data_IF_603415819004
#
_entry.id   IF_603415819004
#
_cell.length_a   1.000
_cell.length_b   1.000
_cell.length_c   1.000
_cell.angle_alpha   90.00
_cell.angle_beta   90.00
_cell.angle_gamma   90.00
#
_symmetry.space_group_name_H-M   'P 1'
#
loop_
_entity.id
_entity.type
_entity.pdbx_description
1 polymer ?
#
# COMPACT_ATOMS: atom_id res chain seq x y z
N UNK A 1 31.33 -29.87 -38.44
CA UNK A 1 31.83 -29.66 -37.34
C UNK A 1 31.30 -28.41 -36.25
N UNK A 2 30.94 -27.41 -37.28
CA UNK A 2 30.84 -26.12 -37.00
C UNK A 2 29.32 -25.77 -36.04
N UNK A 3 28.46 -26.70 -36.49
CA UNK A 3 26.76 -26.78 -35.97
C UNK A 3 27.19 -26.69 -34.16
N UNK A 4 27.76 -27.99 -33.78
CA UNK A 4 27.52 -29.07 -32.70
C UNK A 4 28.51 -27.98 -32.01
N UNK A 5 29.06 -26.71 -31.80
CA UNK A 5 29.88 -26.22 -31.38
C UNK A 5 28.93 -24.77 -30.50
N UNK A 6 27.96 -24.43 -31.85
CA UNK A 6 27.03 -23.61 -31.55
C UNK A 6 25.83 -24.02 -30.54
N UNK A 7 25.49 -25.46 -30.94
CA UNK A 7 24.33 -25.78 -29.76
C UNK A 7 25.24 -26.24 -28.68
N UNK A 8 26.19 -26.26 -28.16
CA UNK A 8 26.68 -26.51 -26.72
C UNK A 8 26.70 -25.69 -26.12
N UNK A 9 27.13 -24.70 -27.14
CA UNK A 9 27.26 -22.93 -26.02
C UNK A 9 26.16 -22.44 -25.82
N UNK A 10 25.13 -22.46 -26.54
CA UNK A 10 23.34 -22.40 -26.41
C UNK A 10 23.30 -23.07 -25.35
N UNK A 11 23.32 -24.62 -25.24
CA UNK A 11 22.96 -25.14 -23.90
C UNK A 11 23.50 -24.62 -22.41
N UNK A 12 24.82 -24.30 -22.97
CA UNK A 12 25.31 -23.91 -21.65
C UNK A 12 24.98 -22.62 -20.97
N UNK A 13 24.67 -21.52 -22.27
CA UNK A 13 23.89 -20.10 -21.52
C UNK A 13 22.75 -20.36 -21.10
N UNK A 14 22.10 -21.37 -21.43
CA UNK A 14 20.76 -21.70 -21.25
C UNK A 14 20.71 -22.79 -19.57
N UNK A 15 21.92 -22.89 -19.69
CA UNK A 15 21.95 -23.69 -17.88
C UNK A 15 22.28 -22.38 -17.20
N UNK A 16 23.34 -21.92 -17.35
CA UNK A 16 24.01 -20.49 -16.23
C UNK A 16 22.73 -20.02 -16.44
N UNK A 17 21.97 -19.31 -17.15
CA UNK A 17 20.99 -18.56 -17.26
C UNK A 17 19.86 -19.09 -15.95
N UNK A 18 19.10 -20.67 -16.78
CA UNK A 18 18.58 -20.83 -15.55
C UNK A 18 18.64 -21.08 -14.32
N UNK A 19 19.80 -21.49 -13.81
CA UNK A 19 20.96 -21.69 -12.40
C UNK A 19 20.91 -19.92 -12.20
N UNK A 20 21.10 -18.94 -12.75
CA UNK A 20 21.31 -17.29 -11.99
C UNK A 20 20.35 -16.89 -11.71
N UNK A 21 18.49 -17.64 -12.77
CA UNK A 21 17.76 -17.17 -12.20
C UNK A 21 16.91 -17.44 -10.39
N UNK A 22 17.36 -19.04 -10.50
CA UNK A 22 16.80 -19.97 -9.40
C UNK A 22 17.54 -19.22 -8.10
N UNK A 23 18.86 -18.99 -8.25
CA UNK A 23 19.55 -18.09 -7.33
C UNK A 23 19.31 -16.83 -6.70
N UNK A 24 18.93 -15.86 -8.06
CA UNK A 24 17.90 -14.33 -7.66
C UNK A 24 16.94 -14.79 -7.28
N UNK A 25 16.13 -15.89 -7.74
CA UNK A 25 14.64 -16.36 -6.82
C UNK A 25 15.27 -16.31 -5.35
N UNK A 26 16.12 -16.91 -4.95
CA UNK A 26 16.40 -17.92 -3.57
C UNK A 26 17.19 -16.83 -2.90
N UNK A 27 17.84 -16.18 -3.17
CA UNK A 27 18.34 -14.58 -2.46
C UNK A 27 16.97 -13.96 -1.90
N UNK A 28 16.29 -13.44 -3.04
CA UNK A 28 15.11 -12.69 -3.18
C UNK A 28 14.54 -12.97 -1.71
N UNK A 29 14.26 -14.63 -2.27
CA UNK A 29 13.08 -15.36 -0.75
C UNK A 29 13.76 -14.87 0.05
N UNK A 30 15.22 -15.60 0.23
CA UNK A 30 16.05 -15.28 1.72
C UNK A 30 15.68 -14.15 2.16
N UNK A 31 15.97 -12.91 1.65
CA UNK A 31 16.04 -11.42 2.03
C UNK A 31 14.75 -10.91 2.13
N UNK A 32 13.46 -11.58 1.33
CA UNK A 32 12.11 -11.43 1.54
C UNK A 32 11.50 -11.79 3.49
N UNK A 33 11.81 -13.09 3.65
CA UNK A 33 11.21 -13.62 4.72
C UNK A 33 12.06 -13.26 5.79
N UNK A 34 13.43 -13.70 5.53
CA UNK A 34 14.11 -13.74 6.67
C UNK A 34 15.31 -12.05 7.18
N UNK A 35 14.85 -11.21 6.09
CA UNK A 35 15.68 -10.18 6.33
C UNK A 35 16.71 -10.25 5.90
N UNK A 36 17.86 -9.46 5.84
CA UNK A 36 19.03 -9.20 5.61
C UNK A 36 19.68 -8.30 6.70
N UNK A 37 20.89 -9.05 7.34
CA UNK A 37 21.28 -7.76 8.44
C UNK A 37 22.79 -7.12 7.57
N UNK A 38 22.89 -6.00 7.29
CA UNK A 38 24.57 -5.54 6.61
C UNK A 38 24.51 -5.83 5.01
N UNK A 39 23.21 -5.36 4.27
CA UNK A 39 23.98 -5.29 2.43
C UNK A 39 24.13 -4.05 2.55
N UNK A 40 25.50 -3.30 2.25
CA UNK A 40 25.88 -1.92 1.84
C UNK A 40 25.48 -0.84 2.84
N UNK A 41 25.25 -1.41 4.22
CA UNK A 41 24.92 -0.14 5.12
C UNK A 41 23.48 -0.59 5.28
N UNK A 42 22.61 -0.82 4.44
CA UNK A 42 21.38 -1.07 4.45
C UNK A 42 20.84 -2.38 5.17
N UNK A 43 19.56 -1.87 6.18
CA UNK A 43 19.11 -3.22 6.73
C UNK A 43 17.96 -3.66 5.80
N UNK A 44 17.74 -4.92 5.31
CA UNK A 44 16.24 -5.20 4.46
C UNK A 44 15.62 -5.52 5.70
N UNK A 45 14.66 -4.86 6.36
CA UNK A 45 13.85 -5.51 7.14
C UNK A 45 12.80 -7.04 6.66
N UNK A 46 12.26 -7.71 7.26
CA UNK A 46 11.43 -8.76 6.63
C UNK A 46 10.42 -8.47 6.04
N UNK A 47 9.33 -9.24 5.04
CA UNK A 47 8.15 -8.69 5.14
C UNK A 47 7.33 -8.72 5.97
N UNK A 48 7.73 -9.68 7.09
CA UNK A 48 6.75 -9.79 8.12
C UNK A 48 6.61 -8.47 9.36
N UNK A 49 7.61 -7.67 9.28
CA UNK A 49 8.24 -6.29 9.29
C UNK A 49 7.74 -5.00 8.55
N UNK A 50 7.90 -5.34 7.46
CA UNK A 50 8.04 -4.39 6.44
C UNK A 50 6.65 -4.16 5.64
N UNK A 51 6.07 -4.78 5.93
CA UNK A 51 4.51 -5.63 5.71
C UNK A 51 3.44 -4.48 6.56
N UNK A 52 2.56 -3.23 6.24
CA UNK A 52 1.74 -2.38 7.08
C UNK A 52 0.35 -3.61 7.26
N UNK A 53 0.48 -3.18 8.66
CA UNK A 53 -1.11 -4.44 9.18
C UNK A 53 -2.11 -3.93 9.64
N UNK A 54 -3.08 -3.95 9.03
CA UNK A 54 -4.65 -3.03 9.75
C UNK A 54 -5.48 -3.90 10.66
N UNK A 55 -6.21 -3.05 11.09
CA UNK A 55 -6.89 -2.52 12.08
C UNK A 55 -7.44 -4.26 12.74
N UNK A 56 -8.07 -5.23 12.22
CA UNK A 56 -8.13 -6.12 12.20
C UNK A 56 -6.86 -7.38 12.53
N UNK A 57 -5.52 -6.85 12.63
CA UNK A 57 -4.48 -7.43 12.59
C UNK A 57 -3.72 -7.04 13.99
N UNK A 58 -4.13 -5.92 14.15
CA UNK A 58 -3.27 -4.97 15.30
C UNK A 58 -4.23 -5.11 16.27
N UNK A 59 -5.50 -4.95 16.13
CA UNK A 59 -6.36 -4.27 17.18
C UNK A 59 -6.45 -3.09 16.86
N UNK A 60 -6.83 -2.14 17.01
CA UNK A 60 -7.23 -0.55 17.47
C UNK A 60 -8.56 0.14 17.20
N UNK A 61 -8.76 1.22 16.96
CA UNK A 61 -10.24 2.12 17.35
C UNK A 61 -10.48 2.13 15.43
N UNK A 62 -11.91 2.32 15.61
CA UNK A 62 -12.66 2.41 14.20
C UNK A 62 -13.88 3.37 14.91
N UNK A 63 -13.73 4.28 14.03
CA UNK A 63 -14.87 5.37 13.99
C UNK A 63 -15.38 6.12 12.88
N UNK A 64 -16.84 5.77 13.09
CA UNK A 64 -17.68 6.27 12.00
C UNK A 64 -18.40 7.49 12.02
N UNK A 65 -18.09 8.96 11.72
CA UNK A 65 -18.60 10.04 11.61
C UNK A 65 -19.34 10.33 10.71
N UNK A 66 -20.58 10.47 10.97
CA UNK A 66 -21.30 11.54 9.69
C UNK A 66 -21.15 13.13 9.87
N UNK A 67 -21.28 13.35 8.42
CA UNK A 67 -21.13 15.12 8.17
C UNK A 67 -22.42 15.07 8.39
N UNK A 68 -22.68 16.47 9.21
CA UNK A 68 -24.19 17.62 9.71
C UNK A 68 -23.98 18.05 8.39
N UNK A 69 -25.21 18.91 7.95
CA UNK A 69 -25.90 19.69 6.83
C UNK A 69 -26.49 18.84 5.78
N UNK A 70 -27.35 19.57 4.86
CA UNK A 70 -27.88 19.05 3.79
C UNK A 70 -27.12 19.47 2.85
N UNK A 71 -27.37 18.47 1.54
CA UNK A 71 -26.34 19.09 0.30
C UNK A 71 -24.39 18.81 0.51
N UNK A 72 -23.92 18.72 1.12
CA UNK A 72 -22.63 18.54 1.27
C UNK A 72 -21.71 17.75 0.14
N UNK A 73 -21.45 18.91 -0.44
CA UNK A 73 -20.96 18.71 -1.81
C UNK A 73 -19.46 17.64 -1.50
N UNK A 74 -19.34 16.55 -2.90
CA UNK A 74 -18.29 15.76 -2.55
C UNK A 74 -16.62 16.34 -2.40
N UNK A 75 -16.58 17.37 -3.05
CA UNK A 75 -15.26 18.26 -2.78
C UNK A 75 -15.33 18.82 -1.73
N UNK A 76 -16.48 19.12 -0.66
CA UNK A 76 -16.17 19.09 0.81
C UNK A 76 -15.77 18.15 1.66
N UNK A 77 -16.36 16.39 1.45
CA UNK A 77 -16.22 15.28 2.22
C UNK A 77 -14.26 14.78 1.77
N UNK A 78 -14.05 14.80 0.52
CA UNK A 78 -12.57 14.61 0.29
C UNK A 78 -11.59 15.72 0.37
N UNK A 79 -12.16 17.03 0.94
CA UNK A 79 -11.27 17.89 2.01
C UNK A 79 -11.32 17.34 3.13
N UNK A 80 -12.52 17.09 3.88
CA UNK A 80 -12.83 16.55 5.16
C UNK A 80 -12.13 15.41 5.49
N UNK A 81 -11.81 14.77 4.45
CA UNK A 81 -10.93 13.10 4.59
C UNK A 81 -9.46 13.39 4.58
N UNK A 82 -9.01 14.53 3.60
CA UNK A 82 -7.71 14.75 3.77
C UNK A 82 -7.66 15.61 5.28
N UNK A 83 -8.11 16.51 5.39
CA UNK A 83 -7.88 16.89 7.01
C UNK A 83 -7.85 15.98 7.78
N UNK A 84 -9.16 15.64 7.94
CA UNK A 84 -8.98 13.99 8.97
C UNK A 84 -7.83 13.11 8.86
N UNK A 85 -7.16 12.67 7.95
CA UNK A 85 -6.08 11.72 7.46
C UNK A 85 -4.73 13.04 8.23
N UNK A 86 -4.84 13.76 8.00
CA UNK A 86 -3.44 14.79 8.65
C UNK A 86 -3.86 14.60 10.39
N UNK A 87 -4.53 14.91 10.85
CA UNK A 87 -4.91 14.97 12.15
C UNK A 87 -4.76 13.01 13.24
N UNK A 88 -5.75 12.60 12.69
CA UNK A 88 -4.73 11.23 12.92
C UNK A 88 -3.64 10.30 12.92
N UNK A 89 -3.31 11.09 11.46
CA UNK A 89 -1.59 10.49 11.38
C UNK A 89 -0.73 11.88 11.35
N UNK A 90 -0.19 12.95 12.16
CA UNK A 90 0.17 13.89 11.71
C UNK A 90 1.68 13.52 11.47
N UNK A 91 2.53 12.63 12.02
CA UNK A 91 3.54 12.50 11.70
C UNK A 91 3.86 10.89 10.55
N UNK A 92 2.67 10.48 9.76
CA UNK A 92 2.78 10.05 8.57
C UNK A 92 3.10 8.19 9.18
N UNK A 93 3.87 8.25 10.52
CA UNK A 93 3.92 6.94 10.96
C UNK A 93 3.36 5.98 11.30
N UNK A 94 1.72 6.01 11.80
CA UNK A 94 0.82 5.13 11.92
C UNK A 94 -0.01 4.96 10.43
N UNK A 95 -0.04 3.89 10.45
CA UNK A 95 -1.20 3.07 9.54
C UNK A 95 -2.50 3.49 9.81
N UNK A 96 -2.77 4.49 9.35
CA UNK A 96 -4.49 5.23 9.47
C UNK A 96 -4.51 4.97 8.49
N UNK A 97 -6.34 4.90 8.29
CA UNK A 97 -7.18 5.09 7.56
C UNK A 97 -8.21 5.42 7.35
N UNK A 98 -8.43 6.94 6.62
CA UNK A 98 -9.56 7.70 6.60
C UNK A 98 -10.11 7.23 5.04
N UNK A 99 -11.65 6.72 5.20
CA UNK A 99 -12.19 6.97 3.82
C UNK A 99 -13.64 7.36 3.96
N UNK A 100 -13.89 7.63 2.76
CA UNK A 100 -15.77 7.54 2.75
C UNK A 100 -16.29 6.71 2.42
N UNK A 101 -17.86 6.64 3.68
CA UNK A 101 -18.47 5.26 3.24
C UNK A 101 -20.29 5.96 2.92
N UNK A 102 -20.12 5.06 2.30
CA UNK A 102 -21.54 5.93 1.63
C UNK A 102 -21.60 7.44 0.82
N UNK A 103 -22.87 8.20 0.88
CA UNK A 103 -22.77 9.69 0.88
C UNK A 103 -22.55 10.46 1.74
N UNK A 104 -22.41 10.29 3.30
CA UNK A 104 -22.14 11.37 4.12
C UNK A 104 -21.44 11.06 5.21
N UNK A 105 -20.69 10.06 5.08
CA UNK A 105 -20.37 9.37 6.54
C UNK A 105 -18.64 8.90 6.21
N UNK A 106 -17.41 9.45 7.27
CA UNK A 106 -16.04 9.09 7.16
C UNK A 106 -15.93 8.02 8.04
N UNK A 107 -15.26 7.07 7.42
CA UNK A 107 -14.72 5.82 8.36
C UNK A 107 -13.11 6.02 8.63
N UNK A 108 -13.41 6.25 10.26
CA UNK A 108 -11.48 6.09 10.45
C UNK A 108 -11.27 5.45 11.17
N UNK A 109 -9.91 4.44 10.60
CA UNK A 109 -9.42 3.45 11.28
C UNK A 109 -8.22 3.69 11.95
N UNK A 110 -7.84 3.52 13.38
CA UNK A 110 -6.27 3.98 13.90
C UNK A 110 -5.58 2.44 14.63
N UNK A 111 -4.89 1.86 13.60
CA UNK A 111 -4.31 0.38 14.36
C UNK A 111 -3.42 0.80 15.45
N UNK A 112 -3.45 0.05 15.95
CA UNK A 112 -2.82 -0.06 17.24
C UNK A 112 -2.90 0.71 18.31
N UNK A 113 -3.81 1.60 18.35
CA UNK A 113 -4.51 2.54 19.36
C UNK A 113 -5.55 1.97 19.79
N UNK A 114 -5.74 2.04 20.78
CA UNK A 114 -6.30 1.69 22.41
C UNK A 114 -7.28 2.52 22.97
N UNK A 115 -6.53 3.77 23.25
CA UNK A 115 -7.39 4.85 24.10
C UNK A 115 -8.02 5.45 23.09
N UNK A 116 -9.39 5.27 23.52
CA UNK A 116 -10.73 5.62 23.12
C UNK A 116 -10.79 7.34 23.35
N UNK A 117 -10.66 8.11 24.59
CA UNK A 117 -10.36 9.00 24.46
C UNK A 117 -9.42 9.89 23.56
N UNK A 118 -8.53 9.98 24.10
CA UNK A 118 -7.23 10.51 22.76
C UNK A 118 -7.74 10.75 21.59
N UNK A 119 -8.26 9.54 20.96
CA UNK A 119 -8.50 9.58 19.63
C UNK A 119 -10.14 10.19 19.20
N UNK A 120 -11.03 10.32 20.33
CA UNK A 120 -12.06 10.92 20.38
C UNK A 120 -11.70 12.77 20.26
N UNK A 121 -10.85 12.93 21.03
CA UNK A 121 -10.27 14.50 21.32
C UNK A 121 -9.61 14.57 20.18
N UNK A 122 -8.87 13.86 19.26
CA UNK A 122 -8.14 14.48 17.90
C UNK A 122 -9.34 14.43 17.04
N UNK A 123 -9.95 13.45 17.05
CA UNK A 123 -11.15 13.27 15.49
C UNK A 123 -12.46 14.44 16.05
N UNK A 124 -12.81 14.80 17.28
CA UNK A 124 -13.84 15.63 17.88
C UNK A 124 -13.98 17.30 17.98
N UNK A 125 -12.07 17.46 17.91
CA UNK A 125 -11.79 18.98 17.81
C UNK A 125 -11.94 19.28 16.50
N UNK A 126 -13.41 20.31 16.31
CA UNK A 126 -13.22 20.71 15.13
C UNK A 126 -12.81 21.48 14.10
N UNK A 127 -11.59 21.86 15.66
CA UNK A 127 -10.41 22.18 14.88
C UNK A 127 -10.50 24.13 14.83
N UNK A 128 -11.36 24.86 15.56
CA UNK A 128 -11.58 25.89 15.38
C UNK A 128 -9.86 26.74 15.34
N UNK A 129 -9.23 27.13 14.58
CA UNK A 129 -7.91 27.44 14.47
C UNK A 129 -8.10 29.33 14.51
N UNK A 130 -7.77 29.85 15.65
CA UNK A 130 -7.68 30.87 15.73
C UNK A 130 -6.86 31.63 16.64
N UNK A 131 -6.09 32.59 15.56
CA UNK A 131 -4.87 33.47 15.33
C UNK A 131 -5.82 35.03 16.46
N UNK A 132 -5.52 35.05 17.95
CA UNK A 132 -5.75 36.58 19.18
C UNK A 132 -4.65 37.29 18.76
N UNK A 133 -5.29 38.28 18.91
CA UNK A 133 -3.99 39.76 19.63
C UNK A 133 -4.02 39.62 20.73
N UNK A 134 -3.09 40.40 21.76
CA UNK A 134 -3.51 40.59 22.83
C UNK A 134 -4.53 41.36 23.29
N UNK A 135 -5.52 41.60 22.83
CA UNK A 135 -7.03 42.40 23.09
C UNK A 135 -8.11 41.33 23.07
N UNK A 136 -7.56 39.98 22.65
CA UNK A 136 -8.26 38.56 22.33
C UNK A 136 -9.23 38.90 21.32
N UNK A 137 -8.84 39.64 20.66
CA UNK A 137 -9.53 39.73 19.39
C UNK A 137 -8.95 38.70 18.50
N UNK A 138 -10.10 38.33 17.33
CA UNK A 138 -9.56 37.35 15.96
C UNK A 138 -9.26 37.69 15.07
N UNK A 139 -8.06 37.86 14.59
CA UNK A 139 -7.33 38.28 13.76
C UNK A 139 -7.27 37.20 12.40
N UNK A 140 -6.82 36.20 12.75
CA UNK A 140 -7.39 35.18 11.21
C UNK A 140 -7.76 33.49 11.88
N UNK A 141 -8.32 33.18 10.91
CA UNK A 141 -8.93 31.94 11.05
C UNK A 141 -7.83 30.39 10.77
N UNK A 142 -8.35 29.79 10.57
CA UNK A 142 -8.11 28.02 9.97
C UNK A 142 -8.36 28.76 8.47
N UNK A 143 -9.17 29.23 7.87
CA UNK A 143 -9.55 29.20 6.38
C UNK A 143 -8.23 30.28 5.70
N UNK A 144 -8.21 31.14 6.75
CA UNK A 144 -7.24 31.83 6.16
C UNK A 144 -5.54 32.15 6.21
N UNK A 145 -5.53 30.87 6.39
CA UNK A 145 -3.85 29.61 5.82
C UNK A 145 -4.06 28.93 5.12
N UNK A 146 -3.24 28.66 4.41
CA UNK A 146 -2.93 28.02 2.99
C UNK A 146 -1.53 26.94 3.11
N UNK A 147 -0.44 26.75 3.99
CA UNK A 147 -0.11 25.78 4.09
C UNK A 147 0.37 26.14 5.54
N UNK A 148 1.15 25.20 6.36
CA UNK A 148 1.83 25.17 7.14
C UNK A 148 3.20 23.74 7.40
N UNK A 149 4.33 24.30 7.74
CA UNK A 149 5.31 23.35 7.41
C UNK A 149 6.34 23.22 8.66
N UNK A 150 6.85 22.44 8.53
CA UNK A 150 8.17 22.61 9.77
C UNK A 150 9.44 22.16 9.29
N UNK A 151 10.52 23.39 9.77
CA UNK A 151 11.66 22.71 9.06
C UNK A 151 13.21 23.54 10.07
N UNK A 152 14.34 23.41 9.89
CA UNK A 152 15.46 23.60 10.67
C UNK A 152 15.46 24.74 9.82
N UNK A 153 15.74 26.09 10.86
CA UNK A 153 16.10 27.55 9.78
C UNK A 153 17.86 27.28 10.02
N UNK A 154 18.23 28.88 9.48
CA UNK A 154 19.75 28.39 9.41
C UNK A 154 20.52 28.27 10.63
N UNK A 155 19.77 28.78 11.69
CA UNK A 155 20.79 28.34 12.69
C UNK A 155 20.22 27.18 13.62
N UNK A 156 19.77 26.73 12.72
CA UNK A 156 19.26 24.81 13.04
C UNK A 156 18.53 24.83 14.18
N UNK A 157 17.45 25.87 14.14
CA UNK A 157 16.69 25.70 15.36
C UNK A 157 14.83 25.48 14.47
N UNK A 158 14.41 23.81 15.42
CA UNK A 158 13.01 23.97 14.64
C UNK A 158 12.06 25.20 14.65
N UNK A 159 11.33 25.11 13.23
CA UNK A 159 10.64 26.42 12.89
C UNK A 159 9.70 26.50 12.30
N UNK A 160 8.29 26.86 12.54
CA UNK A 160 7.28 26.99 11.62
C UNK A 160 7.03 27.99 10.52
N UNK A 161 6.88 26.90 9.36
CA UNK A 161 6.93 28.47 8.20
C UNK A 161 5.28 28.30 7.60
N UNK A 162 4.66 29.72 7.81
CA UNK A 162 2.87 29.77 7.59
C UNK A 162 2.78 30.64 6.27
N UNK A 163 2.17 29.84 4.86
CA UNK A 163 1.60 30.73 3.90
C UNK A 163 0.78 31.20 4.34
N UNK A 164 0.17 32.21 4.05
CA UNK A 164 -1.35 32.47 4.06
C UNK A 164 -2.05 32.71 2.45
N UNK A 165 -3.57 32.87 2.32
CA UNK A 165 -4.02 33.39 1.03
C UNK A 165 -4.24 34.98 1.03
N UNK A 166 -4.38 35.42 -0.19
CA UNK A 166 -4.29 36.61 0.18
C UNK A 166 -5.13 37.78 0.74
N UNK A 167 -6.34 37.31 1.45
CA UNK A 167 -7.05 37.74 1.94
C UNK A 167 -6.31 37.63 3.73
N UNK A 168 -5.61 36.53 4.08
CA UNK A 168 -5.63 36.44 5.28
C UNK A 168 -3.93 37.27 5.25
N UNK A 169 -3.24 37.06 3.92
CA UNK A 169 -2.08 37.99 4.67
C UNK A 169 -2.39 39.78 4.28
N UNK A 170 -3.80 40.33 3.92
CA UNK A 170 -3.86 41.42 4.12
C UNK A 170 -4.45 42.03 5.47
N UNK A 171 -4.89 40.93 6.52
CA UNK A 171 -5.36 41.03 7.57
C UNK A 171 -3.99 40.71 8.87
N UNK A 172 -3.46 39.96 8.05
CA UNK A 172 -2.10 39.81 8.94
C UNK A 172 -0.90 41.13 9.31
N UNK A 173 -0.64 41.20 7.97
CA UNK A 173 -0.13 42.77 7.96
C UNK A 173 -0.46 43.40 8.87
N UNK A 174 -2.19 43.98 8.66
CA UNK A 174 -2.56 45.37 9.35
C UNK A 174 -2.14 44.58 10.99
N UNK A 175 -2.75 43.55 11.40
CA UNK A 175 -2.29 43.24 12.89
C UNK A 175 -0.88 42.97 13.33
N UNK A 176 0.03 42.85 12.38
CA UNK A 176 1.52 42.84 12.76
C UNK A 176 1.81 44.01 12.92
N UNK A 177 1.43 44.92 12.19
CA UNK A 177 1.73 46.70 12.50
C UNK A 177 1.53 46.90 13.59
N UNK A 178 0.07 46.71 14.06
CA UNK A 178 -0.91 47.23 15.13
C UNK A 178 0.20 46.70 16.48
N UNK A 179 0.54 45.32 16.24
CA UNK A 179 0.82 44.94 17.80
C UNK A 179 2.30 44.04 17.67
N UNK A 180 3.12 44.96 16.95
CA UNK A 180 4.37 44.85 17.03
C UNK A 180 4.98 44.62 18.04
N UNK A 181 6.23 43.91 18.58
CA UNK A 181 6.74 43.57 19.89
C UNK A 181 5.82 42.84 20.83
N UNK A 182 4.96 42.82 20.58
CA UNK A 182 3.49 42.11 21.37
C UNK A 182 3.22 40.05 20.91
N UNK A 183 2.78 40.11 21.69
CA UNK A 183 2.17 38.41 21.31
C UNK A 183 1.06 38.24 20.64
N UNK A 184 0.82 37.17 19.30
CA UNK A 184 -0.25 37.01 18.34
C UNK A 184 0.03 35.58 19.19
N UNK A 185 -1.26 35.14 19.70
CA UNK A 185 -1.63 33.81 20.11
C UNK A 185 -2.35 33.08 19.82
N UNK A 186 -1.80 31.65 18.91
CA UNK A 186 -2.70 30.52 18.16
C UNK A 186 -3.34 29.53 19.04
N UNK A 187 -4.38 29.80 19.02
CA UNK A 187 -5.41 29.07 19.36
C UNK A 187 -6.05 27.90 19.18
N UNK A 188 -5.97 26.36 19.61
CA UNK A 188 -7.17 25.58 18.66
C UNK A 188 -7.88 24.97 19.48
N UNK A 189 -9.56 25.43 19.17
CA UNK A 189 -10.58 24.75 20.10
C UNK A 189 -10.43 25.69 21.70
N UNK A 190 -10.04 27.00 21.75
CA UNK A 190 -9.84 27.28 22.49
C UNK A 190 -8.45 27.07 23.77
N UNK A 191 -7.93 25.71 23.30
CA UNK A 191 -6.02 25.83 23.87
C UNK A 191 -5.58 26.48 23.49
N UNK A 192 -4.47 26.85 23.76
CA UNK A 192 -3.41 27.48 23.49
C UNK A 192 -2.29 26.67 22.68
N UNK A 193 -1.79 26.49 21.66
CA UNK A 193 -0.66 26.25 20.75
C UNK A 193 0.24 26.28 20.90
N UNK A 194 0.80 27.68 20.41
CA UNK A 194 1.76 29.22 20.85
C UNK A 194 1.49 30.15 20.71
N UNK A 195 2.30 30.82 21.34
CA UNK A 195 2.12 32.08 21.47
C UNK A 195 3.72 33.37 21.25
N UNK A 196 4.00 33.39 20.18
CA UNK A 196 5.03 33.90 19.44
C UNK A 196 5.05 35.40 19.98
N UNK A 197 5.70 36.28 19.80
CA UNK A 197 5.75 37.66 19.72
C UNK A 197 6.31 38.17 18.20
N UNK A 198 5.59 39.12 17.63
CA UNK A 198 5.86 40.21 16.83
C UNK A 198 6.77 40.40 16.49
N UNK A 199 8.12 40.21 15.75
CA UNK A 199 9.04 41.14 15.36
C UNK A 199 9.36 41.92 14.63
N UNK A 200 8.08 41.32 13.39
CA UNK A 200 8.46 42.35 12.23
C UNK A 200 7.12 42.63 11.90
N UNK A 201 6.56 43.47 10.30
CA UNK A 201 5.23 43.80 10.00
C UNK A 201 5.43 42.79 9.11
N UNK A 202 4.41 41.88 8.72
CA UNK A 202 4.78 40.38 8.17
C UNK A 202 3.04 41.31 6.84
N UNK A 203 3.89 41.86 5.56
CA UNK A 203 3.37 42.18 4.69
C UNK A 203 3.33 41.13 3.30
N UNK A 204 4.23 39.77 3.06
CA UNK A 204 4.30 39.33 2.24
C UNK A 204 3.80 37.54 2.62
N UNK A 205 2.68 37.57 3.35
CA UNK A 205 1.56 36.82 3.55
C UNK A 205 2.81 35.26 4.00
N UNK A 206 4.13 35.19 4.12
CA UNK A 206 5.06 34.01 4.96
C UNK A 206 5.52 34.74 6.04
N UNK A 207 5.06 34.01 6.88
CA UNK A 207 5.20 34.54 8.59
C UNK A 207 5.86 32.80 8.93
N UNK A 208 6.74 33.23 9.88
CA UNK A 208 7.67 32.01 10.80
C UNK A 208 7.65 32.28 12.10
N UNK A 209 7.16 30.57 12.87
CA UNK A 209 6.86 30.67 14.72
C UNK A 209 7.88 29.99 14.83
N UNK A 210 8.59 30.64 15.62
CA UNK A 210 9.94 29.92 16.73
C UNK A 210 9.61 29.93 17.82
N UNK A 211 10.04 28.74 18.62
CA UNK A 211 10.29 28.51 19.81
C UNK A 211 9.54 26.83 19.92
N UNK A 212 9.05 26.01 19.22
CA UNK A 212 9.26 24.61 19.34
C UNK A 212 10.52 24.46 19.62
N UNK A 213 10.63 23.19 20.75
CA UNK A 213 12.00 22.04 21.49
C UNK A 213 12.39 21.44 21.05
N UNK A 214 11.70 20.65 19.86
CA UNK A 214 12.36 19.80 18.61
C UNK A 214 11.38 20.13 17.62
N UNK A 215 12.16 19.49 16.65
CA UNK A 215 11.77 19.62 15.10
C UNK A 215 10.25 18.54 15.02
N UNK A 216 10.47 17.54 15.73
CA UNK A 216 8.63 16.36 16.31
C UNK A 216 7.15 17.10 16.62
N UNK A 217 7.95 18.08 17.02
CA UNK A 217 6.98 19.40 18.13
C UNK A 217 5.98 20.55 16.82
N UNK A 218 7.76 20.74 16.42
CA UNK A 218 7.25 22.07 15.38
C UNK A 218 6.45 21.65 14.23
N UNK A 219 6.63 20.06 13.74
CA UNK A 219 5.79 19.45 12.69
C UNK A 219 4.41 18.62 12.95
N UNK A 220 4.89 18.26 14.23
CA UNK A 220 3.07 18.36 15.40
C UNK A 220 1.85 19.59 15.04
N UNK A 221 2.62 20.80 15.48
CA UNK A 221 2.16 21.68 15.40
C UNK A 221 1.77 22.59 14.08
N UNK A 222 2.88 22.17 13.36
CA UNK A 222 2.13 22.83 11.70
C UNK A 222 1.49 21.95 11.00
N UNK A 223 1.57 20.38 11.13
CA UNK A 223 0.59 19.25 10.72
C UNK A 223 -1.14 19.91 11.34
N UNK A 224 -1.50 20.33 12.75
CA UNK A 224 -2.35 20.81 13.25
C UNK A 224 -3.12 22.26 12.60
N UNK A 225 -1.97 23.49 12.59
CA UNK A 225 -2.39 24.54 11.56
C UNK A 225 -2.78 24.42 10.67
N UNK A 226 -2.03 23.50 9.80
CA UNK A 226 -2.08 23.22 8.40
C UNK A 226 -3.75 22.87 8.22
N UNK A 227 -3.83 21.30 8.63
CA UNK A 227 -5.01 20.82 8.84
C UNK A 227 -6.38 22.09 9.20
N UNK A 228 -6.33 22.98 9.44
CA UNK A 228 -7.23 23.97 9.62
C UNK A 228 -8.20 23.45 10.25
N UNK A 229 -9.79 24.46 10.53
CA UNK A 229 -11.05 23.74 10.66
C UNK A 229 -11.41 22.51 9.87
N UNK A 230 -12.29 22.17 10.24
CA UNK A 230 -12.90 21.09 9.29
C UNK A 230 -14.03 21.34 8.93
N UNK A 231 -14.03 21.63 7.34
CA UNK A 231 -15.00 22.26 6.73
C UNK A 231 -16.89 22.47 6.99
N UNK A 232 -17.05 20.99 7.49
CA UNK A 232 -18.25 20.64 8.03
C UNK A 232 -18.07 20.03 9.54
N UNK A 233 -19.23 19.67 10.20
CA UNK A 233 -19.51 19.16 11.35
C UNK A 233 -19.09 18.37 11.70
N UNK A 234 -18.78 17.16 12.30
CA UNK A 234 -18.71 15.49 12.41
C UNK A 234 -19.65 15.20 13.70
N UNK A 235 -20.56 14.07 13.26
CA UNK A 235 -20.81 13.25 15.06
C UNK A 235 -20.59 11.86 14.68
N UNK A 236 -20.12 11.24 15.51
CA UNK A 236 -19.70 10.08 15.87
C UNK A 236 -21.22 9.18 15.73
N UNK A 237 -21.20 8.23 14.75
CA UNK A 237 -22.51 7.51 14.70
C UNK A 237 -21.74 6.38 15.07
N UNK A 238 -20.88 5.77 15.10
CA UNK A 238 -20.54 4.49 15.78
C UNK A 238 -18.92 4.47 16.16
N UNK A 239 -18.88 3.74 17.12
CA UNK A 239 -17.30 3.81 17.84
C UNK A 239 -16.96 2.40 17.98
N UNK A 240 -16.28 1.50 17.35
CA UNK A 240 -15.60 0.09 17.90
C UNK A 240 -14.31 0.12 17.82
N UNK A 241 -13.98 -0.11 19.18
CA UNK A 241 -12.58 -1.17 19.91
C UNK A 241 -12.59 -2.52 19.18
N UNK A 242 -11.52 -3.04 18.48
CA UNK A 242 -11.03 -4.29 17.82
C UNK A 242 -9.92 -4.57 18.79
N UNK A 243 -10.47 -5.89 19.46
CA UNK A 243 -9.19 -5.79 20.23
C UNK A 243 -7.93 -6.84 19.69
N UNK A 244 -6.51 -6.49 20.32
CA UNK A 244 -5.59 -7.06 19.21
C UNK A 244 -5.52 -8.65 19.49
N UNK A 245 -6.24 -9.54 20.14
CA UNK A 245 -6.42 -10.68 20.23
C UNK A 245 -6.95 -11.22 19.34
N UNK A 246 -7.87 -11.04 18.53
CA UNK A 246 -8.61 -11.28 17.27
C UNK A 246 -7.26 -11.18 16.18
N UNK A 247 -6.40 -10.80 16.03
CA UNK A 247 -5.18 -10.17 15.53
C UNK A 247 -4.11 -11.70 15.45
N UNK A 248 -4.26 -11.29 17.02
CA UNK A 248 -2.95 -12.09 16.90
C UNK A 248 -2.63 -13.94 17.29
N UNK A 249 -4.32 -14.10 17.23
CA UNK A 249 -4.62 -15.81 16.78
C UNK A 249 -5.01 -15.61 15.43
N UNK A 250 -5.47 -15.29 14.61
CA UNK A 250 -5.94 -15.05 13.06
C UNK A 250 -4.52 -15.14 12.24
N UNK A 251 -4.06 -14.07 12.99
CA UNK A 251 -2.45 -13.88 11.70
C UNK A 251 -1.64 -15.29 11.51
N UNK A 252 -1.11 -15.76 12.34
CA UNK A 252 -0.51 -17.08 12.79
C UNK A 252 -1.45 -18.13 11.77
N UNK A 253 -2.72 -18.34 11.80
CA UNK A 253 -3.70 -19.07 11.40
C UNK A 253 -4.03 -19.18 10.50
N UNK A 254 -3.80 -17.92 10.17
CA UNK A 254 -3.93 -17.67 8.11
C UNK A 254 -2.86 -18.34 7.60
N UNK A 255 -1.42 -17.51 8.45
CA UNK A 255 -0.39 -18.26 7.69
C UNK A 255 0.38 -19.87 7.88
N UNK A 256 -0.52 -20.49 8.60
CA UNK A 256 -0.07 -21.64 8.62
C UNK A 256 -1.22 -22.63 7.12
N UNK A 257 -2.37 -22.14 7.49
CA UNK A 257 -3.09 -22.44 6.59
C UNK A 257 -2.66 -22.24 4.92
N UNK A 258 -2.36 -20.71 4.96
CA UNK A 258 -2.04 -20.42 3.44
C UNK A 258 -0.10 -21.24 3.07
N UNK A 259 0.40 -21.40 3.97
CA UNK A 259 1.53 -22.20 3.80
C UNK A 259 1.35 -23.66 3.30
N UNK A 260 0.15 -24.30 4.29
CA UNK A 260 -0.29 -25.40 3.99
C UNK A 260 -1.01 -26.09 2.71
N UNK A 261 -1.52 -24.62 2.31
CA UNK A 261 -2.34 -24.39 1.01
C UNK A 261 -1.61 -24.52 -0.28
N UNK A 262 -0.69 -23.49 -0.14
CA UNK A 262 0.84 -23.18 -0.62
C UNK A 262 1.29 -24.53 -1.24
N UNK A 263 1.52 -25.31 0.32
CA UNK A 263 2.68 -27.01 -0.44
C UNK A 263 1.71 -27.54 -1.00
N UNK A 264 0.44 -27.95 -0.93
CA UNK A 264 -0.15 -28.70 -1.56
C UNK A 264 -0.74 -28.89 -2.77
N UNK A 265 -0.66 -27.17 -3.25
CA UNK A 265 -0.55 -26.73 -5.03
C UNK A 265 0.85 -27.41 -5.08
N UNK A 266 1.89 -27.27 -4.25
CA UNK A 266 3.08 -27.40 -5.41
C UNK A 266 3.41 -28.83 -5.38
N UNK A 267 2.87 -29.49 -4.42
CA UNK A 267 2.41 -31.07 -4.48
C UNK A 267 1.77 -31.57 -5.69
N UNK A 268 1.15 -30.84 -5.65
CA UNK A 268 0.41 -31.22 -7.16
C UNK A 268 0.89 -31.06 -7.95
N UNK A 269 1.02 -30.17 -8.70
CA UNK A 269 2.01 -29.24 -9.59
C UNK A 269 3.10 -30.11 -9.50
N UNK A 270 3.64 -30.63 -8.96
CA UNK A 270 4.74 -31.44 -9.59
C UNK A 270 4.35 -33.00 -9.79
N UNK A 271 3.48 -33.07 -8.90
CA UNK A 271 2.69 -34.78 -9.08
C UNK A 271 2.09 -35.23 -10.64
N UNK A 272 1.45 -34.16 -11.11
CA UNK A 272 0.43 -34.24 -12.19
C UNK A 272 1.44 -33.67 -13.12
N UNK A 273 1.76 -32.10 -13.19
CA UNK A 273 2.38 -32.16 -14.14
C UNK A 273 4.15 -31.93 -14.61
N UNK A 274 4.65 -32.83 -13.59
CA UNK A 274 5.92 -33.62 -13.65
C UNK A 274 7.04 -31.83 -14.24
N UNK A 275 7.56 -32.25 -15.01
CA UNK A 275 8.54 -31.08 -15.26
C UNK A 275 7.75 -29.96 -15.79
N UNK A 276 7.09 -29.71 -16.56
CA UNK A 276 6.27 -28.06 -16.39
C UNK A 276 5.34 -27.64 -15.13
N UNK A 277 5.64 -28.80 -14.00
CA UNK A 277 5.17 -28.58 -12.88
C UNK A 277 6.27 -28.09 -12.27
N UNK A 278 7.69 -28.13 -12.05
CA UNK A 278 8.43 -28.28 -11.34
C UNK A 278 9.20 -26.08 -11.84
N UNK A 279 8.64 -25.80 -12.87
CA UNK A 279 8.89 -25.03 -14.16
C UNK A 279 7.73 -23.44 -13.19
N UNK A 280 6.34 -24.26 -12.99
CA UNK A 280 5.42 -23.48 -12.55
C UNK A 280 5.51 -22.96 -11.23
N UNK A 281 6.33 -24.18 -10.25
CA UNK A 281 6.51 -23.98 -9.07
C UNK A 281 7.55 -22.71 -8.80
N UNK A 282 8.89 -22.53 -9.45
CA UNK A 282 9.53 -21.66 -9.02
C UNK A 282 9.39 -20.42 -9.71
N UNK A 283 8.22 -20.48 -10.82
CA UNK A 283 7.59 -19.00 -10.91
C UNK A 283 6.54 -18.37 -10.09
N UNK A 284 5.94 -19.81 -9.27
CA UNK A 284 5.00 -19.56 -8.08
C UNK A 284 5.68 -19.13 -6.75
N UNK A 285 7.29 -19.35 -6.71
CA UNK A 285 7.67 -18.92 -5.78
C UNK A 285 8.02 -17.19 -5.89
N UNK A 286 8.60 -16.92 -7.17
CA UNK A 286 8.53 -15.33 -7.82
C UNK A 286 7.23 -15.33 -7.12
N UNK A 287 6.51 -15.36 -8.20
CA UNK A 287 5.00 -14.36 -7.76
C UNK A 287 4.84 -13.97 -6.30
N UNK A 288 5.05 -14.94 -5.39
CA UNK A 288 4.48 -15.12 -4.14
C UNK A 288 5.67 -13.83 -3.61
N UNK A 289 7.15 -13.66 -3.88
CA UNK A 289 7.48 -12.93 -3.74
C UNK A 289 7.48 -11.67 -3.94
N UNK A 290 7.03 -11.08 -5.33
CA UNK A 290 6.80 -9.60 -5.94
C UNK A 290 5.67 -9.22 -5.87
N UNK A 291 4.48 -10.20 -5.07
CA UNK A 291 3.47 -9.51 -4.55
C UNK A 291 3.55 -8.83 -3.08
N UNK A 292 4.02 -10.03 -2.48
CA UNK A 292 4.62 -9.44 -1.26
C UNK A 292 5.38 -7.80 -1.32
N UNK A 293 6.49 -8.13 -2.18
CA UNK A 293 7.50 -6.69 -2.46
C UNK A 293 6.56 -5.82 -2.75
N UNK A 294 5.68 -5.92 -3.77
CA UNK A 294 4.73 -4.43 -4.09
C UNK A 294 3.94 -4.08 -3.01
N UNK A 295 3.43 -5.54 -2.39
CA UNK A 295 2.90 -4.42 -0.89
C UNK A 295 3.97 -3.97 -0.33
N UNK A 296 4.95 -4.14 -0.13
CA UNK A 296 5.96 -3.00 0.67
C UNK A 296 6.19 -1.87 -0.16
N UNK A 297 5.90 -1.70 -1.52
CA UNK A 297 6.67 -0.70 -2.28
C UNK A 297 5.34 0.58 -2.61
N UNK A 298 3.79 -0.17 -2.57
CA UNK A 298 2.98 0.62 -2.58
C UNK A 298 2.37 0.94 -1.40
N UNK A 299 3.10 0.85 0.19
CA UNK A 299 2.70 0.56 1.26
C UNK A 299 0.82 0.32 1.99
N UNK A 300 0.87 -0.84 1.04
CA UNK A 300 -0.04 -1.42 1.47
C UNK A 300 -0.49 -1.94 2.46
N UNK A 301 -1.56 -1.54 3.23
CA UNK A 301 -2.07 -2.46 4.53
C UNK A 301 -2.78 -4.11 4.53
N UNK A 302 -2.30 -4.91 5.41
CA UNK A 302 -2.82 -6.01 5.03
C UNK A 302 -3.79 -5.96 6.13
N UNK A 303 -4.88 -6.64 5.77
CA UNK A 303 -5.82 -7.08 6.68
C UNK A 303 -5.68 -8.26 6.63
N UNK A 304 -7.22 -8.76 7.48
CA UNK A 304 -7.10 -10.75 7.34
C UNK A 304 -8.01 -10.89 6.05
N UNK A 305 -8.90 -9.91 5.69
CA UNK A 305 -9.72 -10.11 4.06
C UNK A 305 -8.35 -10.10 3.13
N UNK A 306 -7.67 -9.24 3.33
CA UNK A 306 -6.85 -9.11 2.35
C UNK A 306 -5.67 -10.13 2.50
N UNK A 307 -5.29 -11.05 3.26
CA UNK A 307 -4.86 -11.81 3.35
C UNK A 307 -5.22 -13.37 2.51
N UNK A 308 -6.72 -13.21 2.67
CA UNK A 308 -7.83 -14.38 1.90
C UNK A 308 -7.42 -14.08 0.37
N UNK A 309 -7.60 -12.17 0.07
CA UNK A 309 -7.42 -11.97 -1.59
C UNK A 309 -6.27 -12.49 -2.29
N UNK A 310 -5.23 -12.46 -0.91
CA UNK A 310 -3.76 -13.05 -1.84
C UNK A 310 -3.48 -14.05 -1.86
N UNK A 311 -4.45 -14.75 -0.91
CA UNK A 311 -4.47 -16.44 -0.87
C UNK A 311 -5.21 -17.27 -2.53
N UNK A 312 -6.22 -16.02 -2.80
CA UNK A 312 -7.20 -16.36 -3.82
C UNK A 312 -6.40 -16.00 -5.02
N UNK A 313 -5.84 -15.43 -5.14
CA UNK A 313 -5.02 -14.81 -6.51
C UNK A 313 -3.34 -15.88 -6.31
N UNK A 314 -3.05 -16.47 -5.53
CA UNK A 314 -2.25 -17.88 -5.29
C UNK A 314 -3.00 -18.71 -6.30
N UNK A 315 -4.18 -18.77 -5.90
CA UNK A 315 -4.86 -20.00 -6.50
C UNK A 315 -4.70 -20.04 -7.94
N UNK A 316 -5.19 -18.32 -8.07
CA UNK A 316 -5.48 -18.22 -9.82
C UNK A 316 -4.11 -18.16 -10.26
N UNK A 317 -3.37 -18.12 -9.52
CA UNK A 317 -2.02 -18.02 -10.42
C UNK A 317 -1.52 -19.29 -10.99
N UNK A 318 -1.65 -20.51 -10.50
CA UNK A 318 -1.81 -21.50 -10.68
C UNK A 318 -2.69 -22.05 -11.38
N UNK A 319 -3.91 -21.95 -11.75
CA UNK A 319 -4.67 -22.12 -12.48
C UNK A 319 -4.65 -21.78 -13.91
N UNK A 320 -3.56 -20.24 -14.10
CA UNK A 320 -3.14 -19.79 -15.72
C UNK A 320 -1.85 -20.68 -15.84
N UNK A 321 -1.73 -21.38 -14.99
CA UNK A 321 -0.40 -22.43 -15.53
C UNK A 321 -0.63 -23.42 -15.64
N UNK A 322 -1.86 -24.11 -15.56
CA UNK A 322 -2.74 -25.32 -15.88
C UNK A 322 -3.51 -25.42 -17.23
N UNK A 323 -3.74 -24.31 -17.30
CA UNK A 323 -4.12 -24.06 -18.29
C UNK A 323 -3.48 -24.15 -19.71
N UNK A 324 -2.49 -23.43 -19.51
CA UNK A 324 -1.37 -23.28 -20.77
C UNK A 324 -0.90 -24.33 -20.64
N UNK A 325 -0.89 -25.61 -19.78
CA UNK A 325 0.16 -26.83 -19.53
C UNK A 325 -1.06 -27.49 -20.56
N UNK A 326 -2.35 -27.64 -20.27
CA UNK A 326 -3.16 -29.01 -20.74
C UNK A 326 -3.47 -28.09 -22.26
N UNK A 327 -3.27 -26.91 -22.75
CA UNK A 327 -3.18 -26.45 -24.44
C UNK A 327 -2.00 -26.54 -25.30
N UNK A 328 -1.09 -26.60 -23.74
CA UNK A 328 0.52 -27.69 -24.60
C UNK A 328 -0.06 -29.15 -24.94
N UNK A 329 -0.54 -29.50 -24.44
CA UNK A 329 -1.02 -31.40 -23.91
C UNK A 329 -1.61 -31.18 -25.31
N UNK A 330 -2.57 -30.47 -25.79
CA UNK A 330 -3.44 -30.34 -26.93
C UNK A 330 -2.61 -30.70 -27.79
N UNK A 331 -1.85 -29.92 -27.82
CA UNK A 331 -1.27 -29.43 -29.53
C UNK A 331 0.39 -30.30 -29.51
N UNK A 332 0.66 -31.25 -28.36
CA UNK A 332 1.02 -32.49 -28.47
C UNK A 332 1.02 -33.37 -29.02
N UNK A 333 -0.52 -33.84 -28.51
CA UNK A 333 -1.33 -34.44 -29.29
C UNK A 333 -1.74 -34.64 -30.62
N UNK A 334 -1.82 -33.47 -30.82
CA UNK A 334 -2.13 -33.51 -32.58
C UNK A 334 -0.55 -33.44 -33.17
N UNK A 335 0.26 -33.66 -32.95
CA UNK A 335 1.37 -34.31 -33.50
C UNK A 335 2.33 -33.35 -33.73
N UNK A 336 2.46 -32.31 -33.25
CA UNK A 336 2.90 -30.69 -33.19
C UNK A 336 4.73 -31.08 -32.67
N UNK A 337 6.16 -30.65 -33.02
CA UNK A 337 6.56 -30.64 -32.45
C UNK A 337 6.96 -29.11 -31.23
N UNK A 338 8.00 -30.48 -29.96
CA UNK A 338 7.38 -29.43 -28.31
C UNK A 338 7.60 -27.61 -28.80
N UNK A 339 8.69 -27.41 -29.43
CA UNK A 339 9.08 -25.72 -29.27
C UNK A 339 7.83 -25.43 -30.09
N UNK A 340 6.88 -25.53 -30.96
CA UNK A 340 5.84 -25.31 -31.67
C UNK A 340 4.02 -25.41 -30.85
N UNK A 341 4.15 -26.64 -30.21
CA UNK A 341 3.29 -26.72 -29.23
C UNK A 341 3.75 -25.62 -28.21
N UNK A 342 4.59 -25.77 -27.86
CA UNK A 342 4.64 -24.88 -26.71
C UNK A 342 4.22 -23.17 -26.83
N UNK A 343 5.27 -22.69 -28.08
CA UNK A 343 4.27 -21.03 -28.70
C UNK A 343 2.78 -21.12 -28.76
N UNK A 344 2.36 -21.96 -29.38
CA UNK A 344 0.58 -22.60 -29.45
C UNK A 344 0.30 -22.33 -28.69
N UNK A 345 0.98 -22.93 -27.79
CA UNK A 345 0.30 -23.07 -26.44
C UNK A 345 -0.49 -22.18 -25.49
N UNK A 346 1.08 -21.20 -24.94
CA UNK A 346 1.02 -19.78 -24.71
C UNK A 346 0.13 -18.89 -25.56
N UNK A 347 0.38 -18.88 -26.55
CA UNK A 347 -0.64 -18.23 -27.47
C UNK A 347 -2.01 -18.60 -27.59
N UNK A 348 -3.00 -19.10 -27.45
CA UNK A 348 -3.92 -20.35 -27.17
C UNK A 348 -4.49 -20.02 -26.26
N UNK A 349 -3.44 -19.94 -24.99
CA UNK A 349 -3.97 -19.41 -23.52
C UNK A 349 -4.34 -18.31 -22.92
N UNK A 350 -3.27 -17.65 -23.59
CA UNK A 350 -3.44 -15.92 -23.53
C UNK A 350 -4.85 -15.34 -23.32
N UNK A 351 -5.88 -15.62 -24.46
CA UNK A 351 -7.36 -14.88 -24.46
C UNK A 351 -8.07 -15.32 -23.12
N UNK A 352 -8.30 -16.60 -23.19
CA UNK A 352 -9.02 -17.34 -21.67
C UNK A 352 -8.19 -17.02 -20.24
N UNK A 353 -7.28 -16.85 -20.13
CA UNK A 353 -6.47 -15.84 -18.93
C UNK A 353 -6.51 -14.76 -18.67
N UNK A 354 -6.80 -13.73 -20.02
CA UNK A 354 -7.18 -12.20 -19.63
C UNK A 354 -8.16 -11.90 -19.68
N UNK A 355 -9.51 -12.81 -20.82
CA UNK A 355 -10.62 -12.96 -20.43
C UNK A 355 -11.08 -12.94 -18.73
N UNK A 356 -10.90 -14.06 -18.13
CA UNK A 356 -11.09 -14.55 -16.86
C UNK A 356 -10.58 -13.43 -16.12
N UNK A 357 -9.03 -12.82 -16.04
CA UNK A 357 -8.83 -12.42 -15.18
C UNK A 357 -9.31 -10.51 -15.02
N UNK A 358 -9.49 -9.88 -16.49
CA UNK A 358 -9.84 -8.81 -16.69
C UNK A 358 -11.38 -8.27 -15.64
N UNK A 359 -12.19 -9.44 -16.07
CA UNK A 359 -13.49 -9.77 -15.48
C UNK A 359 -13.78 -9.62 -13.64
N UNK A 360 -12.33 -10.45 -13.42
CA UNK A 360 -12.17 -10.57 -11.43
C UNK A 360 -11.74 -9.09 -11.48
N UNK A 361 -11.03 -8.61 -11.99
CA UNK A 361 -10.18 -7.15 -11.96
C UNK A 361 -11.59 -6.01 -12.06
N UNK A 362 -11.79 -5.78 -12.94
CA UNK A 362 -13.29 -5.31 -12.67
C UNK A 362 -14.26 -5.23 -11.39
N UNK A 363 -14.61 -6.50 -11.20
CA UNK A 363 -15.21 -6.88 -9.98
C UNK A 363 -13.95 -6.19 -8.58
N UNK A 364 -12.75 -6.18 -8.85
CA UNK A 364 -12.23 -5.85 -7.50
C UNK A 364 -11.62 -3.96 -7.72
N UNK A 365 -12.02 -3.43 -8.98
CA UNK A 365 -11.98 -2.01 -9.27
C UNK A 365 -13.32 -1.48 -8.49
N UNK A 366 -14.89 -2.31 -8.73
CA UNK A 366 -15.40 -2.10 -7.88
C UNK A 366 -15.89 -1.92 -6.46
N UNK A 367 -15.16 -3.11 -6.06
CA UNK A 367 -15.47 -3.41 -4.76
C UNK A 367 -13.80 -1.99 -4.25
N UNK A 368 -12.81 -1.85 -4.86
CA UNK A 368 -12.08 -0.96 -4.06
C UNK A 368 -12.73 0.47 -4.38
N UNK A 369 -13.58 0.79 -5.29
CA UNK A 369 -14.28 2.57 -4.93
C UNK A 369 -15.50 2.62 -4.22
N UNK A 370 -16.10 1.09 -4.47
CA UNK A 370 -17.83 0.99 -3.13
C UNK A 370 -17.06 0.62 -2.15
N UNK A 371 -16.52 -0.27 -1.70
CA UNK A 371 -15.72 -0.87 -0.42
C UNK A 371 -15.35 -0.05 0.69
N UNK A 372 -15.37 -0.22 1.55
CA UNK A 372 -14.78 0.54 2.81
C UNK A 372 -14.22 -0.69 3.64
N UNK A 373 -12.62 0.22 4.14
CA UNK A 373 -12.15 -0.93 5.34
C UNK A 373 -11.30 -2.56 5.00
N UNK A 374 -11.83 -3.07 5.50
CA UNK A 374 -11.13 -4.41 4.78
C UNK A 374 -11.22 -5.12 3.71
N UNK A 375 -12.43 -4.24 2.83
CA UNK A 375 -12.98 -5.07 1.69
C UNK A 375 -12.13 -4.15 0.89
N UNK A 376 -11.93 -3.07 0.56
CA UNK A 376 -11.08 -2.24 -0.12
C UNK A 376 -9.74 -2.81 -0.08
N UNK A 377 -9.41 -3.43 0.90
CA UNK A 377 -8.04 -4.22 1.52
C UNK A 377 -8.16 -5.43 0.72
N UNK A 378 -9.30 -5.98 0.89
CA UNK A 378 -9.11 -7.27 -0.20
C UNK A 378 -8.79 -7.00 -1.56
N UNK A 379 -10.19 -5.86 -2.11
CA UNK A 379 -9.90 -5.60 -3.14
C UNK A 379 -8.41 -5.39 -4.06
N UNK A 380 -7.46 -4.20 -3.27
CA UNK A 380 -5.95 -4.25 -3.82
C UNK A 380 -5.42 -5.15 -3.86
N UNK A 381 -5.23 -6.18 -2.69
CA UNK A 381 -4.80 -7.78 -2.70
C UNK A 381 -4.81 -8.65 -3.89
N UNK A 382 -6.46 -8.28 -4.26
CA UNK A 382 -6.58 -8.76 -5.54
C UNK A 382 -6.34 -8.59 -6.51
N UNK A 383 -6.55 -7.41 -7.03
CA UNK A 383 -5.82 -6.49 -8.58
C UNK A 383 -4.58 -6.49 -8.40
N UNK A 384 -3.39 -6.35 -7.45
CA UNK A 384 -2.20 -6.78 -7.55
C UNK A 384 -1.92 -8.03 -7.87
N UNK A 385 -2.52 -8.93 -7.35
CA UNK A 385 -2.19 -10.10 -7.46
C UNK A 385 -2.46 -10.68 -8.34
N UNK A 386 -3.84 -10.45 -9.27
CA UNK A 386 -3.74 -10.53 -10.86
C UNK A 386 -3.26 -10.51 -11.71
N UNK A 387 -2.72 -9.08 -11.43
CA UNK A 387 -2.01 -8.39 -12.66
C UNK A 387 -0.11 -9.01 -13.01
N UNK A 388 -0.06 -9.11 -11.71
CA UNK A 388 1.28 -10.07 -11.55
C UNK A 388 0.94 -11.44 -11.52
N UNK A 389 0.42 -11.97 -11.68
CA UNK A 389 -0.13 -13.34 -11.80
C UNK A 389 0.18 -14.09 -13.26
N UNK A 390 -0.58 -12.90 -14.29
CA UNK A 390 -0.88 -12.41 -15.42
C UNK A 390 0.74 -12.42 -16.11
N UNK A 391 2.07 -11.26 -15.75
CA UNK A 391 2.70 -10.99 -15.64
C UNK A 391 3.78 -12.46 -15.19
N UNK A 392 3.42 -13.76 -14.84
CA UNK A 392 4.19 -14.48 -14.45
C UNK A 392 4.16 -15.55 -15.08
N UNK A 393 3.21 -15.56 -14.89
CA UNK A 393 2.39 -17.15 -16.14
C UNK A 393 3.27 -16.75 -17.54
N UNK A 394 2.91 -15.94 -17.90
CA UNK A 394 2.94 -15.59 -19.37
C UNK A 394 4.26 -15.04 -20.24
N UNK A 395 5.17 -14.69 -19.09
CA UNK A 395 6.06 -13.97 -18.94
C UNK A 395 7.12 -14.90 -18.37
N UNK A 396 7.25 -15.45 -16.93
CA UNK A 396 8.50 -16.04 -16.40
C UNK A 396 8.36 -17.49 -16.61
N UNK A 397 7.11 -18.43 -16.42
CA UNK A 397 6.56 -19.09 -16.68
C UNK A 397 7.14 -19.77 -18.28
N UNK A 398 6.65 -18.96 -18.98
CA UNK A 398 7.20 -19.28 -20.45
C UNK A 398 8.89 -19.12 -20.79
N UNK A 399 9.73 -18.45 -20.01
CA UNK A 399 10.86 -17.98 -20.18
C UNK A 399 11.41 -19.54 -19.23
N UNK A 400 11.01 -19.88 -18.61
CA UNK A 400 11.59 -21.14 -17.86
C UNK A 400 11.53 -22.02 -18.19
N UNK A 401 10.20 -22.44 -18.64
CA UNK A 401 10.06 -23.58 -19.72
C UNK A 401 10.89 -23.61 -21.18
N UNK A 402 11.44 -22.41 -21.45
CA UNK A 402 11.65 -22.47 -23.19
C UNK A 402 13.27 -22.41 -22.55
N UNK A 403 13.68 -22.23 -21.65
CA UNK A 403 15.05 -22.54 -20.56
C UNK A 403 15.15 -24.38 -20.69
N UNK A 404 14.19 -24.84 -19.52
CA UNK A 404 13.67 -25.79 -19.41
C UNK A 404 14.31 -26.97 -20.74
N UNK A 405 13.89 -26.26 -21.89
CA UNK A 405 13.92 -27.42 -23.12
C UNK A 405 15.03 -27.32 -24.02
N UNK A 406 15.79 -25.87 -23.97
CA UNK A 406 16.89 -25.75 -24.44
C UNK A 406 18.09 -26.52 -23.73
N UNK A 407 17.51 -26.60 -21.98
CA UNK A 407 18.76 -27.31 -21.29
C UNK A 407 18.54 -28.70 -21.42
N UNK A 408 17.85 -29.40 -22.09
CA UNK A 408 17.60 -30.47 -22.20
C UNK A 408 16.96 -31.16 -21.55
N UNK A 409 16.41 -30.57 -20.34
CA UNK A 409 15.20 -31.20 -18.96
C UNK A 409 14.23 -31.37 -19.38
N UNK A 410 13.18 -30.13 -20.70
CA UNK A 410 12.14 -30.71 -21.66
C UNK A 410 12.51 -31.31 -22.07
N UNK A 411 12.39 -32.19 -22.83
CA UNK A 411 13.19 -33.07 -24.07
C UNK A 411 12.35 -33.50 -25.16
N UNK A 412 11.46 -34.10 -23.69
CA UNK A 412 10.19 -35.17 -24.63
C UNK A 412 8.98 -34.97 -24.29
N UNK A 413 8.32 -35.34 -25.29
CA UNK A 413 6.49 -35.58 -24.94
C UNK A 413 6.27 -36.07 -23.54
N UNK A 414 6.95 -37.19 -23.20
CA UNK A 414 6.42 -37.46 -21.84
C UNK A 414 6.79 -37.07 -20.37
N UNK A 415 7.25 -35.32 -20.88
CA UNK A 415 8.32 -34.85 -19.10
C UNK A 415 6.48 -34.30 -19.57
N UNK A 416 5.92 -33.88 -20.71
CA UNK A 416 4.35 -32.92 -20.33
C UNK A 416 3.28 -33.80 -19.60
N UNK A 417 3.66 -35.12 -19.91
CA UNK A 417 2.40 -36.26 -19.89
C UNK A 417 1.73 -36.69 -20.90
N UNK A 418 2.15 -36.74 -21.91
CA UNK A 418 1.91 -36.62 -23.38
C UNK A 418 2.42 -38.08 -23.47
N UNK A 419 1.95 -39.59 -23.51
CA UNK A 419 2.82 -40.94 -24.57
C UNK A 419 2.11 -40.45 -26.65
N UNK A 420 3.07 -40.12 -26.73
CA UNK A 420 3.60 -40.37 -28.32
C UNK A 420 2.74 -41.52 -28.92
N UNK A 421 1.92 -41.33 -29.60
CA UNK A 421 0.97 -42.62 -30.34
C UNK A 421 2.41 -42.81 -31.47
#
# INVERSE_FOLDING_TARGET
MRNGRNAKSQKNKSIALFILVVIAIGILAYGGFFGIKNIFGYRVKPFSESINKGLDLQGGISVLEEVKGNNVSNETIERTIELLSMRVNPEGVKETSVQREGKNRIRIEIPGEFDSKKVLESIGKTGKLEFKGPDNKVILTGADVKDATAYYDDMQKPTIGLELKPDGSKKFAEATQKFLGKRITIYMDGEVLTSPNVQSVITGGKATITGSATLEEAKHQASVIKSGALPVSLEAVEFKTVGATLGANALPLSIKAGAIGIGLILIFMLLYYKGPGVMADIALIFYVLIVLGTFVAVKATLTLSGIAGFLLTVGMAVDANVLIFERIKEELKLGKSLKVAVDAGFNRALSSILDSNITTIIAGVVLYYLGSGAVKGFALTLMIGIVLSIFTALTVTRMLIKLGMNMGLLSKASHFGVKRG
#
